data_IF_496430125872
#
_entry.id   IF_496430125872
#
_cell.length_a   1.000
_cell.length_b   1.000
_cell.length_c   1.000
_cell.angle_alpha   90.00
_cell.angle_beta   90.00
_cell.angle_gamma   90.00
#
_symmetry.space_group_name_H-M   'P 1'
#
loop_
_entity.id
_entity.type
_entity.pdbx_description
1 polymer ?
#
# COMPACT_ATOMS: atom_id res chain seq x y z
N UNK A 1 6.70 -21.94 15.78
CA UNK A 1 6.85 -21.01 16.18
C UNK A 1 5.75 -20.55 16.77
N UNK A 2 6.07 -19.64 17.61
CA UNK A 2 5.25 -18.47 18.29
C UNK A 2 5.21 -17.34 18.16
N UNK A 3 3.98 -16.68 17.94
CA UNK A 3 4.19 -14.94 17.23
C UNK A 3 3.17 -14.25 17.93
N UNK A 4 3.88 -13.40 18.51
CA UNK A 4 3.32 -12.19 19.34
C UNK A 4 2.78 -10.83 18.19
N UNK A 5 1.58 -10.85 18.21
CA UNK A 5 0.71 -9.62 17.19
C UNK A 5 0.62 -8.47 18.39
N UNK A 6 1.42 -7.34 17.55
CA UNK A 6 1.31 -5.71 18.10
C UNK A 6 0.31 -4.88 17.18
N UNK A 7 0.09 -3.91 17.96
CA UNK A 7 -0.85 -2.81 17.39
C UNK A 7 0.51 -1.73 16.31
N UNK A 8 -0.01 -2.25 15.08
CA UNK A 8 0.71 -1.23 14.02
C UNK A 8 0.58 0.07 14.68
N UNK A 9 2.23 1.06 13.96
CA UNK A 9 2.40 1.98 14.38
C UNK A 9 2.47 3.17 13.08
N UNK A 10 1.25 2.49 12.14
CA UNK A 10 1.23 2.97 10.63
C UNK A 10 0.16 2.71 10.48
N UNK A 11 -1.08 3.30 9.96
CA UNK A 11 -2.67 3.32 9.75
C UNK A 11 -2.91 2.42 8.76
N UNK A 12 -3.60 1.35 9.19
CA UNK A 12 -3.55 0.72 7.60
C UNK A 12 -5.32 0.71 7.28
N UNK A 13 -5.16 -0.14 6.09
CA UNK A 13 -6.68 -0.75 5.73
C UNK A 13 -6.76 -1.81 5.54
N UNK A 14 -8.04 -2.48 6.03
CA UNK A 14 -8.27 -4.07 6.30
C UNK A 14 -8.95 -4.46 4.89
N UNK A 15 -8.23 -5.67 4.28
CA UNK A 15 -8.68 -6.43 3.14
C UNK A 15 -10.06 -6.91 3.51
N UNK A 16 -10.12 -7.37 4.52
CA UNK A 16 -11.55 -8.36 5.39
C UNK A 16 -12.43 -6.79 5.59
N UNK A 17 -12.40 -5.89 5.86
CA UNK A 17 -13.29 -4.68 6.13
C UNK A 17 -13.75 -3.63 5.05
N UNK A 18 -12.50 -3.47 4.27
CA UNK A 18 -12.28 -2.34 3.53
C UNK A 18 -12.38 -0.75 3.95
N UNK A 19 -11.99 -1.03 5.17
CA UNK A 19 -11.88 0.34 6.28
C UNK A 19 -10.55 0.16 7.17
N UNK A 20 -10.35 2.05 7.58
CA UNK A 20 -9.18 1.43 8.38
C UNK A 20 -8.97 0.33 9.67
N UNK A 21 -7.54 0.40 9.72
CA UNK A 21 -7.58 -0.50 10.72
C UNK A 21 -7.57 -0.07 12.20
N UNK A 22 -8.45 -0.71 13.05
CA UNK A 22 -9.17 -0.55 14.61
C UNK A 22 -8.73 -1.63 15.29
N UNK A 23 -7.42 -2.02 16.01
CA UNK A 23 -6.87 -4.01 16.72
C UNK A 23 -7.15 -4.62 16.14
N UNK A 24 -7.66 -4.72 14.85
CA UNK A 24 -7.95 -6.19 14.81
C UNK A 24 -6.66 -7.07 14.11
N UNK A 25 -5.97 -6.06 13.81
CA UNK A 25 -4.51 -6.81 13.53
C UNK A 25 -3.68 -7.26 14.45
N UNK A 26 -4.02 -7.01 15.95
CA UNK A 26 -3.06 -7.70 16.82
C UNK A 26 -4.01 -8.79 17.37
N UNK A 27 -4.77 -9.16 16.77
CA UNK A 27 -5.50 -10.36 17.24
C UNK A 27 -5.41 -11.74 15.98
N UNK A 28 -4.58 -12.75 16.06
CA UNK A 28 -4.42 -13.93 15.56
C UNK A 28 -5.43 -13.93 14.32
N UNK A 29 -7.21 -14.11 15.16
CA UNK A 29 -8.05 -14.46 14.50
C UNK A 29 -8.27 -13.78 13.30
N UNK A 30 -8.05 -12.42 13.17
CA UNK A 30 -8.26 -12.02 12.04
C UNK A 30 -7.18 -12.64 11.20
N UNK A 31 -6.48 -13.15 10.66
CA UNK A 31 -5.54 -13.71 10.39
C UNK A 31 -5.88 -15.11 9.40
N UNK A 32 -6.30 -15.73 10.48
CA UNK A 32 -7.53 -17.38 10.12
C UNK A 32 -8.68 -16.75 9.30
N UNK A 33 -9.06 -15.29 9.77
CA UNK A 33 -10.03 -14.62 8.84
C UNK A 33 -10.00 -14.67 7.03
N UNK A 34 -9.07 -13.26 7.32
CA UNK A 34 -8.31 -12.86 6.33
C UNK A 34 -8.22 -14.09 4.83
N UNK A 35 -7.72 -14.99 5.50
CA UNK A 35 -6.99 -15.91 4.02
C UNK A 35 -8.52 -16.69 3.51
N UNK A 36 -9.43 -16.65 4.20
CA UNK A 36 -10.77 -17.04 3.86
C UNK A 36 -11.66 -16.31 3.22
N UNK A 37 -11.42 -14.97 3.81
CA UNK A 37 -12.28 -13.67 3.62
C UNK A 37 -12.19 -13.18 1.82
N UNK A 38 -13.04 -12.88 0.93
CA UNK A 38 -12.92 -11.58 0.19
C UNK A 38 -12.20 -10.64 0.19
N UNK A 39 -10.83 -10.30 -0.72
CA UNK A 39 -10.42 -9.18 -0.72
C UNK A 39 -11.27 -8.00 -1.24
N UNK A 40 -11.60 -7.13 -0.07
CA UNK A 40 -12.56 -6.12 -0.15
C UNK A 40 -11.16 -4.90 -1.09
N UNK A 41 -10.67 -5.00 -2.41
CA UNK A 41 -9.83 -3.89 -2.88
C UNK A 41 -10.28 -2.63 -3.27
N UNK A 42 -11.17 -2.95 -3.94
CA UNK A 42 -11.90 -1.15 -4.33
C UNK A 42 -12.63 -0.78 -3.04
N UNK A 43 -12.60 -1.44 -2.47
CA UNK A 43 -13.49 -0.23 -1.19
C UNK A 43 -12.13 0.40 -0.22
N UNK A 44 -11.00 -0.61 -0.24
CA UNK A 44 -9.72 0.00 0.20
C UNK A 44 -9.08 1.31 -0.41
N UNK A 45 -9.23 1.33 -1.68
CA UNK A 45 -9.37 1.96 -2.88
C UNK A 45 -9.67 3.29 -2.46
N UNK A 46 -11.20 3.01 -2.08
CA UNK A 46 -11.87 3.82 -2.17
C UNK A 46 -11.72 4.83 -0.24
N UNK A 47 -11.45 4.07 0.66
CA UNK A 47 -10.88 4.69 1.99
C UNK A 47 -9.54 5.33 1.59
N UNK A 48 -8.82 5.10 0.56
CA UNK A 48 -7.19 5.58 0.73
C UNK A 48 -7.59 6.92 -0.26
N UNK A 49 -8.44 6.87 -0.93
CA UNK A 49 -8.60 8.39 -1.88
C UNK A 49 -9.14 9.50 -1.24
N UNK A 50 -7.90 9.95 -0.91
CA UNK A 50 -8.00 11.53 -0.35
C UNK A 50 -7.10 12.78 -1.31
N UNK A 51 -7.95 13.73 -1.29
CA UNK A 51 -7.34 14.57 -1.66
C UNK A 51 -5.65 15.14 -1.43
N UNK A 52 -4.76 15.14 -2.51
CA UNK A 52 -3.31 15.40 -1.90
C UNK A 52 -2.70 13.78 -1.83
N UNK A 53 -3.25 12.77 -1.76
CA UNK A 53 -2.68 11.56 -1.65
C UNK A 53 -1.83 11.30 -2.90
N UNK A 54 -1.30 10.04 -3.23
CA UNK A 54 -0.19 9.19 -4.07
C UNK A 54 -0.26 8.01 -3.53
N UNK A 55 -0.07 6.49 -4.32
CA UNK A 55 0.27 5.14 -3.64
C UNK A 55 2.03 5.04 -4.45
N UNK A 56 2.50 4.71 -3.52
CA UNK A 56 3.72 3.65 -4.15
C UNK A 56 3.23 1.97 -3.69
N UNK A 57 3.53 1.38 -5.29
CA UNK A 57 3.02 0.14 -4.97
C UNK A 57 4.23 -0.71 -4.64
N UNK A 58 4.88 -1.66 -3.58
CA UNK A 58 5.30 -2.45 -3.24
C UNK A 58 5.56 -3.59 -3.52
N UNK A 59 5.98 -3.92 -4.57
CA UNK A 59 6.03 -4.79 -5.06
C UNK A 59 6.86 -5.61 -6.33
N UNK A 60 7.04 -6.43 -7.26
CA UNK A 60 7.77 -6.93 -8.48
C UNK A 60 7.77 -6.49 -9.80
N UNK A 61 6.59 -6.37 -10.18
CA UNK A 61 5.77 -5.90 -11.50
C UNK A 61 4.51 -4.57 -11.32
N UNK A 62 4.43 -4.14 -10.57
CA UNK A 62 3.59 -2.87 -10.61
C UNK A 62 1.84 -3.40 -11.08
N UNK A 63 1.35 -4.20 -10.17
CA UNK A 63 -0.19 -4.71 -11.17
C UNK A 63 -0.75 -3.56 -10.22
N UNK A 64 -1.06 -3.31 -8.60
CA UNK A 64 -2.15 -2.90 -8.32
C UNK A 64 -2.00 -1.37 -8.79
N UNK A 65 -1.11 -0.95 -8.81
CA UNK A 65 -0.78 0.49 -9.70
C UNK A 65 -1.57 1.23 -10.67
N UNK A 66 -1.97 -0.19 -11.77
CA UNK A 66 -2.47 -0.02 -12.61
C UNK A 66 -4.26 0.17 -12.46
N UNK A 67 -4.90 -0.01 -10.97
CA UNK A 67 -5.63 -0.28 -10.75
C UNK A 67 -6.47 1.05 -10.14
N UNK A 68 -5.25 1.97 -9.68
CA UNK A 68 -6.13 3.26 -9.37
C UNK A 68 -6.17 4.35 -9.96
N UNK A 69 -7.33 4.58 -10.32
CA UNK A 69 -8.23 5.30 -11.93
C UNK A 69 -8.13 6.47 -10.90
N UNK A 70 -8.60 7.39 -10.01
CA UNK A 70 -8.13 8.29 -9.64
C UNK A 70 -7.36 9.14 -8.56
N UNK A 71 -6.56 7.98 -8.08
CA UNK A 71 -5.66 8.51 -7.07
C UNK A 71 -4.33 8.33 -7.95
N UNK A 72 -3.11 9.17 -8.41
CA UNK A 72 -1.90 8.99 -8.61
C UNK A 72 -1.42 7.70 -7.74
N UNK A 73 -0.54 6.81 -8.84
CA UNK A 73 0.12 5.61 -8.50
C UNK A 73 1.16 5.08 -9.12
N UNK A 74 1.69 4.44 -8.35
CA UNK A 74 3.60 4.03 -9.35
C UNK A 74 4.26 3.12 -8.57
N UNK A 75 4.29 2.33 -9.30
CA UNK A 75 5.13 0.77 -8.49
C UNK A 75 6.76 1.51 -8.66
N UNK A 76 7.47 0.91 -7.42
CA UNK A 76 8.79 1.11 -6.52
C UNK A 76 9.76 -0.12 -7.35
N UNK A 77 9.14 -0.99 -7.97
CA UNK A 77 9.76 -2.71 -8.99
C UNK A 77 8.74 -2.60 -10.38
N UNK A 78 9.65 -3.01 -11.12
CA UNK A 78 8.78 -3.70 -12.67
C UNK A 78 10.10 -4.65 -13.36
N UNK A 79 9.22 -5.55 -13.82
CA UNK A 79 10.08 -7.03 -13.72
C UNK A 79 10.78 -6.82 -15.00
N UNK A 80 11.97 -7.29 -15.22
CA UNK A 80 12.78 -6.91 -16.18
C UNK A 80 13.49 -5.36 -16.36
N UNK A 81 13.49 -4.64 -15.21
CA UNK A 81 14.13 -3.74 -15.15
C UNK A 81 14.78 -3.29 -14.02
N UNK A 82 15.83 -2.72 -13.87
CA UNK A 82 16.94 -2.36 -12.65
C UNK A 82 15.98 -1.45 -11.31
N UNK A 83 16.03 -2.12 -10.26
CA UNK A 83 15.66 -1.68 -9.28
C UNK A 83 15.91 -0.48 -8.74
N UNK A 84 17.35 0.03 -8.90
CA UNK A 84 17.80 1.07 -8.27
C UNK A 84 17.20 2.27 -9.15
N UNK A 85 17.14 1.81 -10.60
CA UNK A 85 16.54 3.11 -11.34
C UNK A 85 15.11 3.22 -11.10
N UNK A 86 14.05 1.86 -11.16
CA UNK A 86 12.59 2.33 -11.28
C UNK A 86 12.10 2.75 -10.00
N UNK A 87 12.87 2.52 -8.69
CA UNK A 87 12.48 3.05 -7.23
C UNK A 87 13.21 4.78 -7.45
N UNK A 88 14.27 4.80 -8.36
CA UNK A 88 14.36 6.68 -8.05
C UNK A 88 13.91 6.91 -9.24
N UNK A 89 12.98 6.62 -10.30
CA UNK A 89 11.82 6.80 -11.05
C UNK A 89 10.75 6.98 -10.61
N UNK A 90 10.32 6.48 -9.49
CA UNK A 90 9.29 6.03 -8.78
C UNK A 90 9.57 7.25 -7.60
N UNK A 91 10.61 7.87 -7.20
CA UNK A 91 10.67 9.03 -6.18
C UNK A 91 10.27 10.31 -7.20
N UNK A 92 10.57 10.28 -8.43
CA UNK A 92 10.11 11.61 -9.56
C UNK A 92 9.59 11.75 -9.63
N UNK A 93 8.26 10.48 -9.89
CA UNK A 93 6.91 10.72 -9.94
C UNK A 93 5.78 11.21 -8.76
N UNK A 94 6.42 10.88 -7.70
CA UNK A 94 6.07 10.88 -6.14
C UNK A 94 6.48 12.68 -6.04
N UNK A 95 7.60 13.39 -6.20
CA UNK A 95 7.65 14.35 -5.90
C UNK A 95 6.92 15.34 -7.34
N UNK A 96 6.65 15.34 -8.52
CA UNK A 96 6.02 15.86 -9.11
C UNK A 96 4.62 15.85 -9.35
N UNK A 97 3.95 14.82 -8.27
CA UNK A 97 2.13 15.04 -8.10
C UNK A 97 2.59 16.08 -7.19
N UNK A 98 3.89 16.68 -6.44
CA UNK A 98 3.78 18.12 -5.52
C UNK A 98 3.19 17.33 -3.74
N UNK A 99 4.15 15.79 -3.90
CA UNK A 99 4.16 15.11 -2.38
C UNK A 99 5.56 15.59 -2.09
N UNK A 100 6.03 15.80 -0.51
CA UNK A 100 7.03 15.62 -0.10
C UNK A 100 8.02 14.71 -0.33
N UNK A 101 9.07 14.89 -0.72
CA UNK A 101 10.20 13.61 -0.65
C UNK A 101 10.73 14.63 0.70
N UNK A 102 11.41 13.81 1.39
CA UNK A 102 12.98 14.15 2.51
C UNK A 102 14.06 13.28 1.25
N UNK A 103 15.12 14.38 0.79
CA UNK A 103 16.27 14.45 0.07
C UNK A 103 17.15 13.56 0.80
N UNK A 104 17.69 14.41 1.78
CA UNK A 104 18.85 13.85 2.85
C UNK A 104 18.41 13.09 3.12
N UNK A 105 19.79 12.02 2.76
CA UNK A 105 19.51 10.58 3.22
C UNK A 105 20.13 10.40 4.84
#
# INVERSE_FOLDING_TARGET
>A
QEITFREPVLAGVSNVTGGPVDGQWNDPEYWVRHVRSTVLFADNVTTLSTPGTGVLELGPDGVLSALFTETPAVAAMRRERPEVHTLLNSVGHIWRWGLKVDWPA
#
